data_IF_288515795086
#
_entry.id   IF_288515795086
#
_cell.length_a   1.000
_cell.length_b   1.000
_cell.length_c   1.000
_cell.angle_alpha   90.00
_cell.angle_beta   90.00
_cell.angle_gamma   90.00
#
_symmetry.space_group_name_H-M   'P 1'
#
loop_
_entity.id
_entity.type
_entity.pdbx_description
1 polymer ?
#
# COMPACT_ATOMS: atom_id res chain seq x y z
N UNK A 1 16.88 8.78 -0.91
CA UNK A 1 17.32 10.02 -1.29
C UNK A 1 16.75 11.43 -0.16
N UNK A 2 17.32 11.66 0.66
CA UNK A 2 17.41 12.89 1.72
C UNK A 2 17.00 14.31 0.99
N UNK A 3 17.60 14.52 -0.51
CA UNK A 3 17.72 15.57 -0.94
C UNK A 3 16.26 15.79 -1.98
N UNK A 4 15.83 14.73 -2.15
CA UNK A 4 14.21 14.60 -2.87
C UNK A 4 13.27 15.24 -1.41
N UNK A 5 13.48 14.77 -0.39
CA UNK A 5 12.36 15.42 0.84
C UNK A 5 12.52 16.41 1.01
N UNK A 6 13.83 17.19 0.83
CA UNK A 6 14.37 18.85 0.98
C UNK A 6 13.58 19.44 0.26
N UNK A 7 13.70 18.99 -0.74
CA UNK A 7 12.74 19.86 -2.66
C UNK A 7 11.63 19.84 -2.15
N UNK A 8 10.60 18.70 -2.22
CA UNK A 8 9.22 18.57 -1.72
C UNK A 8 9.27 19.09 -0.63
N UNK A 9 9.88 19.11 0.67
CA UNK A 9 9.15 20.08 1.59
C UNK A 9 9.23 21.78 1.58
N UNK A 10 10.25 21.62 0.89
CA UNK A 10 10.24 23.85 0.53
C UNK A 10 9.02 23.95 -0.40
N UNK A 11 8.19 22.78 -1.87
CA UNK A 11 7.46 23.03 -2.72
C UNK A 11 6.09 22.67 -1.68
N UNK A 12 6.15 22.14 -0.75
CA UNK A 12 5.00 21.88 0.15
C UNK A 12 4.31 23.39 1.13
N UNK A 13 5.59 24.07 1.72
CA UNK A 13 5.45 25.23 2.61
C UNK A 13 5.41 26.21 1.69
N UNK A 14 5.36 26.74 0.36
CA UNK A 14 4.92 27.27 -0.74
C UNK A 14 3.54 27.18 -1.07
N UNK A 15 2.58 25.62 -1.14
CA UNK A 15 1.96 25.12 -1.64
C UNK A 15 0.91 24.78 -1.26
N UNK A 16 1.03 24.46 0.52
CA UNK A 16 0.07 24.02 1.20
C UNK A 16 -0.25 24.30 2.55
N UNK A 17 -1.17 24.79 3.14
CA UNK A 17 -1.00 25.04 4.64
C UNK A 17 -0.33 24.38 6.08
N UNK A 18 0.29 24.83 6.54
CA UNK A 18 0.48 24.24 7.73
C UNK A 18 0.27 22.60 8.03
N UNK A 19 0.49 21.27 8.28
CA UNK A 19 -0.08 20.51 8.58
C UNK A 19 -0.81 19.91 7.75
N UNK A 20 -1.47 20.59 6.55
CA UNK A 20 -1.95 19.42 5.75
C UNK A 20 -1.68 18.68 5.24
N UNK A 21 0.16 18.36 4.40
CA UNK A 21 0.16 17.34 3.85
C UNK A 21 0.68 16.51 5.95
N UNK A 22 0.62 15.13 5.68
CA UNK A 22 1.31 14.40 6.58
C UNK A 22 2.69 14.13 6.29
N UNK A 23 3.81 13.43 7.00
CA UNK A 23 4.80 13.31 6.97
C UNK A 23 5.30 12.06 5.54
N UNK A 24 4.48 10.96 6.23
CA UNK A 24 4.20 9.90 6.05
C UNK A 24 4.16 9.81 4.14
N UNK A 25 3.30 10.81 3.84
CA UNK A 25 3.32 10.93 2.74
C UNK A 25 4.26 11.64 1.66
N UNK A 26 5.32 12.73 2.96
CA UNK A 26 6.37 12.89 1.81
C UNK A 26 7.55 12.23 1.66
N UNK A 27 7.55 11.07 2.74
CA UNK A 27 8.32 9.78 3.01
C UNK A 27 7.86 8.96 1.74
N UNK A 28 6.64 8.43 1.60
CA UNK A 28 6.29 7.68 0.67
C UNK A 28 6.62 8.11 -0.99
N UNK A 29 6.58 9.25 -1.62
CA UNK A 29 6.73 10.04 -2.41
C UNK A 29 8.47 9.84 -2.88
N UNK A 30 9.14 10.22 -1.90
CA UNK A 30 10.38 9.93 -1.30
C UNK A 30 11.47 8.48 -1.39
N UNK A 31 10.13 7.76 -1.23
CA UNK A 31 10.41 6.09 -1.28
C UNK A 31 10.16 5.78 -2.78
N UNK A 32 9.08 6.01 -3.59
CA UNK A 32 8.75 5.82 -4.78
C UNK A 32 9.64 6.56 -5.77
N UNK A 33 10.20 7.53 -5.38
CA UNK A 33 10.76 8.64 -6.80
C UNK A 33 12.56 8.33 -6.32
N UNK A 34 12.67 8.00 -5.28
CA UNK A 34 14.47 8.10 -5.29
C UNK A 34 15.10 6.89 -5.73
N UNK A 35 16.20 7.33 -6.43
CA UNK A 35 16.97 6.51 -7.04
C UNK A 35 17.47 5.52 -6.00
N UNK A 36 17.78 5.54 -4.88
CA UNK A 36 18.25 4.61 -3.75
C UNK A 36 17.32 3.47 -3.58
N UNK A 37 16.33 3.85 -3.92
CA UNK A 37 14.90 2.48 -3.63
C UNK A 37 14.34 2.24 -5.68
N UNK A 38 15.36 2.33 -6.47
CA UNK A 38 14.94 2.09 -7.83
C UNK A 38 13.97 3.01 -8.38
N UNK A 39 13.59 4.08 -8.19
CA UNK A 39 13.13 5.15 -8.52
C UNK A 39 13.79 6.17 -9.31
N UNK A 40 13.60 6.82 -10.48
CA UNK A 40 14.40 7.46 -11.31
C UNK A 40 14.96 8.53 -11.03
N UNK A 41 15.02 9.49 -9.81
CA UNK A 41 15.42 10.44 -9.01
C UNK A 41 14.69 11.69 -9.39
N UNK A 42 13.79 11.83 -9.85
CA UNK A 42 13.02 12.66 -11.27
C UNK A 42 12.64 13.31 -9.72
N UNK A 43 13.11 14.68 -9.95
CA UNK A 43 12.08 15.59 -8.34
C UNK A 43 10.88 16.29 -9.20
N UNK A 44 10.83 16.40 -10.52
CA UNK A 44 9.33 16.76 -10.98
C UNK A 44 8.51 15.60 -11.57
N UNK A 45 9.02 14.02 -11.52
CA UNK A 45 7.73 13.24 -10.84
C UNK A 45 7.21 13.38 -9.87
N UNK A 46 8.16 13.78 -8.71
CA UNK A 46 7.77 13.97 -7.37
C UNK A 46 6.83 14.56 -6.90
N UNK A 47 7.56 16.29 -7.41
CA UNK A 47 6.37 17.18 -7.30
C UNK A 47 5.06 17.19 -8.29
N UNK A 48 4.78 16.69 -9.23
CA UNK A 48 3.88 16.13 -9.81
C UNK A 48 2.85 15.15 -9.07
N UNK A 49 3.34 14.33 -8.26
CA UNK A 49 2.68 13.05 -7.72
C UNK A 49 2.42 13.82 -6.17
N UNK A 50 2.65 15.08 -5.60
CA UNK A 50 2.59 15.55 -4.54
C UNK A 50 0.82 16.52 -5.01
N UNK A 51 1.31 17.27 -6.10
CA UNK A 51 0.45 18.02 -6.85
C UNK A 51 -1.10 17.34 -6.93
N UNK A 52 -0.92 15.86 -7.72
CA UNK A 52 -2.18 15.22 -7.72
C UNK A 52 -2.54 14.34 -6.63
N UNK A 53 -1.68 14.31 -5.46
CA UNK A 53 -2.34 13.70 -4.03
C UNK A 53 -3.25 15.26 -3.40
N UNK A 54 -2.46 16.26 -3.81
CA UNK A 54 -3.82 17.37 -3.58
C UNK A 54 -4.86 17.24 -3.83
N UNK A 55 -4.42 17.54 -5.25
CA UNK A 55 -6.00 17.55 -6.31
C UNK A 55 -6.81 16.22 -5.94
N UNK A 56 -6.33 15.23 -5.22
CA UNK A 56 -7.48 13.80 -5.06
C UNK A 56 -7.93 14.50 -3.58
N UNK A 57 -7.04 15.05 -2.38
CA UNK A 57 -7.96 14.99 -1.14
C UNK A 57 -8.79 16.40 -1.53
N UNK A 58 -8.42 17.70 -2.43
CA UNK A 58 -9.59 18.26 -2.72
C UNK A 58 -10.96 17.87 -3.49
N UNK A 59 -10.74 17.25 -3.86
CA UNK A 59 -11.79 16.22 -4.53
C UNK A 59 -12.89 15.77 -3.98
N UNK A 60 -12.09 15.19 -2.77
CA UNK A 60 -13.14 14.39 -1.75
C UNK A 60 -13.00 15.39 -0.39
N UNK A 61 -13.05 16.63 -0.31
CA UNK A 61 -12.79 17.61 0.55
C UNK A 61 -12.37 17.04 1.81
N UNK A 62 -11.09 16.68 1.61
CA UNK A 62 -10.38 16.16 2.61
C UNK A 62 -9.75 17.13 2.81
N UNK A 63 -9.40 17.54 4.32
CA UNK A 63 -8.76 18.96 4.59
C UNK A 63 -7.28 18.25 4.78
N UNK A 64 -7.13 16.76 4.93
CA UNK A 64 -5.87 16.85 4.83
C UNK A 64 -5.26 15.85 3.42
N UNK A 65 -3.79 16.14 2.89
CA UNK A 65 -3.06 14.55 2.10
C UNK A 65 -2.79 13.79 3.23
N UNK A 66 -3.56 12.47 2.62
CA UNK A 66 -3.19 11.35 3.39
C UNK A 66 -2.73 10.08 2.47
N UNK A 67 -2.30 8.98 2.66
CA UNK A 67 -1.26 8.33 1.79
C UNK A 67 -2.34 7.42 0.60
N UNK A 68 -3.76 7.38 1.10
CA UNK A 68 -4.68 7.00 0.07
C UNK A 68 -4.82 7.80 -1.26
N UNK A 69 -5.03 9.51 -0.88
CA UNK A 69 -4.83 10.12 -1.66
C UNK A 69 -3.60 10.10 -2.85
N UNK A 70 -2.41 9.90 -2.42
CA UNK A 70 -1.22 9.52 -3.09
C UNK A 70 -1.43 8.38 -4.00
N UNK A 71 -1.80 7.18 -3.44
CA UNK A 71 -2.31 5.90 -3.64
C UNK A 71 -3.16 6.38 -5.51
N UNK A 72 -4.30 7.40 -4.84
CA UNK A 72 -5.20 7.67 -5.98
C UNK A 72 -4.67 8.20 -7.23
N UNK A 73 -3.64 9.04 -6.69
CA UNK A 73 -2.79 10.11 -7.33
C UNK A 73 -2.31 9.05 -8.03
N UNK A 74 -0.96 7.98 -7.65
CA UNK A 74 0.03 7.35 -8.29
C UNK A 74 -1.18 6.44 -9.69
N UNK A 75 -2.30 5.81 -9.03
CA UNK A 75 -3.31 5.03 -10.07
C UNK A 75 -3.75 6.48 -11.27
N UNK A 76 -3.91 7.25 -10.74
CA UNK A 76 -4.04 8.40 -12.21
C UNK A 76 -3.12 8.91 -13.26
N UNK A 77 -2.11 9.36 -12.50
CA UNK A 77 -0.80 9.52 -12.97
C UNK A 77 -0.10 8.62 -14.28
N UNK A 78 0.02 7.67 -13.80
CA UNK A 78 -0.20 6.23 -14.67
C UNK A 78 -1.13 6.42 -16.16
N UNK A 79 -1.16 7.92 -16.59
CA UNK A 79 -2.71 7.51 -17.98
C UNK A 79 -2.01 6.36 -18.73
N UNK A 80 -3.20 5.57 -18.85
CA UNK A 80 -3.42 4.34 -19.48
C UNK A 80 -2.65 3.46 -18.53
N UNK A 81 -2.03 2.94 -17.77
CA UNK A 81 -0.75 2.11 -17.15
C UNK A 81 -1.28 1.76 -15.67
N UNK A 82 -2.47 3.17 -15.07
CA UNK A 82 -2.79 2.90 -13.88
C UNK A 82 -3.98 1.94 -14.16
N UNK A 83 -4.89 1.85 -14.82
CA UNK A 83 -6.27 1.32 -15.00
C UNK A 83 -5.53 0.26 -15.54
N UNK A 84 -4.20 -0.23 -16.02
CA UNK A 84 -3.52 -1.77 -16.24
C UNK A 84 -2.72 -2.09 -14.95
N UNK A 85 -3.02 -1.24 -13.90
CA UNK A 85 -1.75 -2.00 -12.85
C UNK A 85 -3.42 -1.97 -12.32
N UNK A 86 -4.29 -1.51 -11.67
CA UNK A 86 -5.48 -2.31 -10.99
C UNK A 86 -5.91 -3.07 -11.99
N UNK A 87 -6.10 -3.02 -13.44
CA UNK A 87 -6.64 -4.45 -14.46
C UNK A 87 -5.22 -5.91 -14.02
N UNK A 88 -4.35 -5.48 -13.94
CA UNK A 88 -3.34 -6.61 -13.34
C UNK A 88 -3.33 -7.01 -12.30
N UNK A 89 -3.70 -6.24 -11.25
CA UNK A 89 -3.58 -6.82 -9.64
C UNK A 89 -4.71 -7.80 -9.94
N UNK A 90 -5.88 -7.24 -10.33
CA UNK A 90 -6.91 -8.11 -10.69
C UNK A 90 -6.99 -9.22 -11.27
N UNK A 91 -5.96 -9.46 -12.40
CA UNK A 91 -5.94 -10.63 -12.82
C UNK A 91 -4.45 -11.61 -12.25
N UNK A 92 -4.23 -10.88 -11.41
CA UNK A 92 -3.14 -11.58 -10.49
C UNK A 92 -4.04 -12.28 -9.23
N UNK A 93 -4.66 -11.34 -8.65
CA UNK A 93 -5.54 -11.63 -7.58
C UNK A 93 -6.41 -12.99 -8.01
N UNK A 94 -7.05 -13.27 -9.33
CA UNK A 94 -8.34 -13.97 -9.50
C UNK A 94 -7.81 -15.60 -9.31
N UNK A 95 -6.49 -15.72 -9.32
CA UNK A 95 -5.77 -17.06 -9.42
C UNK A 95 -5.11 -17.78 -8.29
N UNK A 96 -5.31 -16.71 -6.95
CA UNK A 96 -4.77 -16.79 -5.58
C UNK A 96 -5.44 -17.91 -5.05
N UNK A 97 -5.00 -18.88 -4.27
CA UNK A 97 -5.44 -19.91 -3.84
C UNK A 97 -6.35 -18.60 -2.14
N UNK A 98 -7.92 -18.82 -1.67
CA UNK A 98 -7.86 -18.85 -0.74
C UNK A 98 -7.11 -18.14 0.42
N UNK A 99 -5.79 -18.87 0.83
CA UNK A 99 -5.38 -18.29 2.38
C UNK A 99 -4.34 -16.81 1.65
N UNK A 100 -3.80 -17.34 0.31
CA UNK A 100 -3.21 -15.82 -0.10
C UNK A 100 -4.22 -14.62 -0.36
N UNK A 101 -5.35 -14.69 -0.53
CA UNK A 101 -6.20 -14.19 -0.69
C UNK A 101 -6.93 -13.34 0.91
N UNK A 102 -6.75 -14.42 1.80
CA UNK A 102 -7.06 -13.83 3.15
C UNK A 102 -5.81 -12.90 3.59
N UNK A 103 -4.40 -13.34 3.13
CA UNK A 103 -3.28 -12.88 3.72
C UNK A 103 -3.17 -11.79 3.36
N UNK A 104 -3.79 -11.57 1.86
CA UNK A 104 -3.77 -9.93 1.00
C UNK A 104 -4.74 -9.25 1.34
N UNK A 105 -5.94 -9.32 1.57
CA UNK A 105 -7.01 -8.54 2.75
C UNK A 105 -6.63 -8.25 3.73
N UNK A 106 -5.70 -9.37 4.54
CA UNK A 106 -5.26 -9.07 5.94
C UNK A 106 -4.25 -7.11 6.27
N UNK A 107 -3.31 -7.98 5.15
CA UNK A 107 -2.54 -6.99 4.70
C UNK A 107 -2.89 -5.39 4.35
N UNK A 108 -4.07 -5.54 3.18
CA UNK A 108 -5.12 -4.34 3.50
C UNK A 108 -5.30 -3.27 4.69
N UNK A 109 -5.75 -4.79 5.06
CA UNK A 109 -6.91 -4.19 6.49
C UNK A 109 -6.09 -3.37 7.42
N UNK A 110 -4.63 -3.85 7.63
CA UNK A 110 -3.64 -3.46 8.45
C UNK A 110 -3.19 -2.11 8.12
N UNK A 111 -2.73 -1.69 6.99
CA UNK A 111 -2.16 -0.97 6.10
C UNK A 111 -3.42 0.39 6.33
N UNK A 112 -4.69 0.35 5.79
CA UNK A 112 -5.93 0.85 6.21
C UNK A 112 -5.88 1.70 7.77
N UNK A 113 -5.83 0.23 8.94
CA UNK A 113 -5.76 0.66 10.22
C UNK A 113 -4.98 1.10 10.85
N UNK A 114 -3.75 1.23 10.53
CA UNK A 114 -2.79 2.02 10.68
C UNK A 114 -2.44 3.36 10.25
N UNK A 115 -2.77 3.71 8.69
CA UNK A 115 -2.86 5.02 7.94
C UNK A 115 -1.01 5.01 7.77
N UNK A 116 0.07 3.87 7.63
CA UNK A 116 0.66 3.75 7.75
C UNK A 116 1.32 3.12 6.35
N UNK A 117 2.53 3.33 5.69
CA UNK A 117 3.43 3.27 4.35
C UNK A 117 3.69 1.62 4.60
N UNK A 118 4.29 1.51 5.65
CA UNK A 118 4.05 -0.47 6.22
C UNK A 118 3.58 -0.72 7.39
N UNK A 119 3.13 -1.87 7.53
CA UNK A 119 2.57 -2.51 8.50
C UNK A 119 3.82 -4.26 9.01
N UNK A 120 4.08 -4.45 9.87
CA UNK A 120 4.81 -5.43 10.57
C UNK A 120 4.05 -6.89 10.08
N UNK A 121 4.72 -7.55 10.09
CA UNK A 121 3.70 -8.70 9.74
C UNK A 121 3.09 -9.34 10.44
N UNK A 122 3.54 -9.46 11.64
CA UNK A 122 2.54 -9.86 12.86
C UNK A 122 1.55 -8.92 13.24
N UNK A 123 0.97 -7.75 12.71
CA UNK A 123 -0.03 -7.12 12.45
C UNK A 123 -1.03 -7.73 11.44
N UNK A 124 -0.16 -7.89 10.06
CA UNK A 124 -1.06 -8.47 8.95
C UNK A 124 -1.18 -10.05 9.56
N UNK A 125 -0.87 -10.98 10.72
CA UNK A 125 -1.35 -11.96 11.19
C UNK A 125 -2.46 -11.86 12.20
N UNK A 126 -2.43 -11.03 12.73
CA UNK A 126 -3.63 -10.31 13.59
C UNK A 126 -4.82 -10.65 12.83
N UNK A 127 -4.95 -9.55 11.45
CA UNK A 127 -5.95 -9.13 10.72
C UNK A 127 -6.32 -10.50 9.94
N UNK A 128 -5.06 -11.87 9.77
CA UNK A 128 -5.26 -12.88 9.00
C UNK A 128 -6.18 -14.17 9.93
N UNK A 129 -5.86 -13.97 11.29
CA UNK A 129 -6.45 -14.53 12.21
C UNK A 129 -8.32 -14.75 12.12
N UNK A 130 -8.29 -13.37 12.28
CA UNK A 130 -9.75 -12.46 11.95
C UNK A 130 -10.34 -12.87 10.87
N UNK A 131 -10.11 -12.42 9.52
CA UNK A 131 -10.31 -12.79 8.62
C UNK A 131 -10.56 -14.48 8.27
N UNK A 132 -9.62 -15.80 8.79
CA UNK A 132 -9.85 -16.78 9.05
C UNK A 132 -11.49 -17.36 9.51
N UNK A 133 -11.40 -16.70 10.56
CA UNK A 133 -11.94 -16.98 11.55
C UNK A 133 -13.72 -16.26 11.31
N UNK A 134 -13.65 -15.27 10.56
CA UNK A 134 -15.10 -14.89 9.87
C UNK A 134 -15.40 -15.62 8.18
N UNK A 135 -14.53 -16.37 7.91
CA UNK A 135 -14.85 -16.92 6.57
C UNK A 135 -14.83 -18.88 7.02
N UNK A 136 -14.70 -18.69 8.47
CA UNK A 136 -14.77 -20.42 8.85
C UNK A 136 -13.41 -21.21 8.02
N UNK A 137 -12.18 -20.68 8.35
CA UNK A 137 -10.77 -20.99 7.31
C UNK A 137 -10.16 -21.58 8.60
N UNK A 138 -9.32 -22.70 9.36
CA UNK A 138 -8.47 -22.94 10.06
C UNK A 138 -6.85 -21.64 9.70
N UNK A 139 -6.39 -20.44 10.65
CA UNK A 139 -5.44 -20.09 10.10
C UNK A 139 -3.84 -20.95 10.42
N UNK A 140 -3.38 -20.26 9.12
CA UNK A 140 -1.97 -21.40 9.07
C UNK A 140 -0.91 -20.65 9.90
N UNK A 141 -0.02 -21.24 10.78
CA UNK A 141 0.87 -21.12 10.97
C UNK A 141 1.77 -20.12 10.82
N UNK A 142 2.71 -19.21 11.56
CA UNK A 142 3.46 -18.22 11.47
C UNK A 142 4.36 -18.45 10.19
N UNK A 143 5.12 -19.69 9.66
CA UNK A 143 6.05 -19.91 8.52
C UNK A 143 5.01 -20.09 6.99
N UNK A 144 3.89 -20.55 7.65
CA UNK A 144 3.44 -20.45 6.19
C UNK A 144 2.63 -19.28 5.88
N UNK A 145 2.57 -18.40 6.64
CA UNK A 145 2.03 -17.31 6.60
C UNK A 145 2.93 -16.44 5.83
N UNK A 146 4.44 -16.25 6.12
CA UNK A 146 6.02 -15.74 5.63
C UNK A 146 5.70 -16.27 4.10
N UNK A 147 5.78 -17.60 4.25
CA UNK A 147 6.01 -17.91 2.66
C UNK A 147 4.91 -17.23 1.66
N UNK A 148 3.45 -17.28 2.15
CA UNK A 148 2.34 -16.28 1.18
C UNK A 148 2.61 -14.60 1.25
N UNK A 149 3.41 -14.32 2.38
CA UNK A 149 3.74 -13.08 2.20
C UNK A 149 5.02 -12.94 1.18
N UNK A 150 5.54 -14.33 0.85
CA UNK A 150 6.93 -14.07 -0.01
C UNK A 150 6.02 -13.62 -1.22
N UNK A 151 5.14 -15.19 -1.77
CA UNK A 151 4.78 -15.09 -3.00
C UNK A 151 3.86 -14.08 -3.31
N UNK A 152 3.23 -13.60 -2.78
CA UNK A 152 2.69 -12.26 -2.89
C UNK A 152 3.58 -11.16 -2.94
N UNK A 153 4.64 -10.94 -2.28
CA UNK A 153 6.10 -10.26 -3.16
C UNK A 153 6.52 -10.36 -4.46
N UNK A 154 6.50 -11.79 -4.74
CA UNK A 154 7.26 -12.38 -6.15
C UNK A 154 6.14 -11.93 -7.41
N UNK A 155 5.05 -12.12 -6.58
CA UNK A 155 3.72 -11.12 -7.67
C UNK A 155 3.97 -9.96 -8.19
N UNK A 156 4.40 -9.32 -7.07
CA UNK A 156 4.58 -8.13 -7.34
C UNK A 156 3.34 -7.38 -6.48
N UNK A 157 2.17 -7.77 -5.89
CA UNK A 157 1.27 -7.41 -4.97
C UNK A 157 1.40 -6.83 -3.77
N UNK A 158 2.68 -6.95 -3.15
CA UNK A 158 3.01 -6.25 -1.86
C UNK A 158 4.54 -5.80 -2.32
N UNK A 159 4.89 -5.00 -1.47
CA UNK A 159 6.76 -4.76 -1.09
C UNK A 159 6.91 -5.45 0.22
N UNK A 160 7.63 -5.69 0.77
CA UNK A 160 8.12 -6.17 2.11
C UNK A 160 10.29 -5.87 1.93
N UNK A 161 10.30 -4.94 3.20
CA UNK A 161 11.26 -4.85 3.56
C UNK A 161 11.77 -5.26 5.12
N UNK A 162 12.98 -5.21 5.63
CA UNK A 162 13.21 -5.68 6.92
C UNK A 162 13.41 -4.17 7.74
N UNK A 163 12.76 -4.95 8.91
CA UNK A 163 12.83 -3.52 9.62
C UNK A 163 13.92 -2.66 10.01
N UNK A 164 14.33 -1.59 10.60
CA UNK A 164 15.45 -0.80 10.70
C UNK A 164 15.51 -0.38 12.08
N UNK A 165 16.68 0.27 12.63
CA UNK A 165 16.53 0.48 13.85
C UNK A 165 15.26 1.20 14.64
N UNK A 166 14.95 1.34 16.17
CA UNK A 166 13.72 1.44 16.67
C UNK A 166 12.27 0.63 16.65
N UNK A 167 12.75 -0.72 15.83
CA UNK A 167 11.83 -1.69 15.99
C UNK A 167 12.87 -2.63 16.88
N UNK A 168 12.25 -3.47 17.85
CA UNK A 168 12.01 -4.64 18.57
C UNK A 168 12.57 -5.91 17.97
N UNK A 169 13.77 -6.28 17.80
CA UNK A 169 14.00 -7.54 16.70
C UNK A 169 14.06 -7.07 14.97
N UNK A 170 14.32 -8.02 14.81
CA UNK A 170 14.28 -7.97 13.06
C UNK A 170 12.44 -8.69 12.29
N UNK A 171 12.03 -7.87 11.63
CA UNK A 171 10.29 -7.94 11.38
C UNK A 171 10.47 -7.60 10.11
N UNK A 172 9.75 -8.16 9.41
CA UNK A 172 9.18 -7.96 7.70
C UNK A 172 7.82 -6.90 8.12
N UNK A 173 7.94 -6.03 7.44
CA UNK A 173 7.64 -5.13 7.18
C UNK A 173 6.58 -4.85 5.42
N UNK A 174 5.44 -4.53 5.87
CA UNK A 174 4.48 -5.07 4.48
C UNK A 174 3.94 -3.58 3.75
N UNK A 175 3.96 -3.50 2.37
CA UNK A 175 3.68 -2.36 2.06
C UNK A 175 2.35 -2.36 1.06
N UNK A 176 1.72 -1.36 0.40
CA UNK A 176 1.32 -1.34 -0.99
C UNK A 176 1.29 -0.09 -1.31
N UNK A 177 1.59 0.71 -2.49
CA UNK A 177 1.97 1.74 -2.91
C UNK A 177 1.10 2.14 -4.41
N UNK A 178 0.89 1.15 -4.81
CA UNK A 178 0.68 1.58 -6.47
C UNK A 178 -1.63 1.38 -6.74
N UNK A 179 -2.12 1.02 -5.71
CA UNK A 179 -3.55 0.70 -5.54
C UNK A 179 -4.29 1.36 -4.40
N UNK A 180 -5.61 2.10 -5.13
CA UNK A 180 -6.50 2.57 -3.77
C UNK A 180 -6.46 1.15 -3.05
N UNK A 181 -6.58 1.19 -1.45
CA UNK A 181 -6.59 0.02 -0.58
C UNK A 181 -7.83 -0.38 -0.51
N UNK A 182 -9.09 0.99 -0.28
CA UNK A 182 -10.36 1.52 -0.53
C UNK A 182 -10.67 0.22 -1.79
N UNK A 183 -10.51 0.58 -2.96
CA UNK A 183 -10.96 -0.01 -4.42
C UNK A 183 -10.67 -1.60 -4.05
N UNK A 184 -8.99 -2.07 -3.48
CA UNK A 184 -8.60 -3.36 -3.75
C UNK A 184 -9.39 -4.03 -2.94
N UNK A 185 -9.39 -3.95 -1.28
CA UNK A 185 -9.95 -4.66 -0.56
C UNK A 185 -11.39 -4.74 -0.98
N UNK A 186 -12.10 -4.31 -1.60
CA UNK A 186 -13.68 -4.27 -2.01
C UNK A 186 -13.37 -5.54 -3.40
N UNK A 187 -12.84 -5.43 -3.85
CA UNK A 187 -11.66 -6.67 -4.90
C UNK A 187 -11.78 -7.75 -4.56
N UNK A 188 -10.84 -7.72 -3.55
CA UNK A 188 -10.02 -8.87 -2.76
C UNK A 188 -11.16 -9.82 -2.23
N UNK A 189 -12.22 -9.04 -1.67
CA UNK A 189 -13.34 -10.13 -0.29
C UNK A 189 -14.41 -10.35 -1.25
N UNK A 190 -14.59 -9.67 -2.73
CA UNK A 190 -15.23 -10.71 -3.62
C UNK A 190 -14.95 -12.02 -4.04
N UNK A 191 -13.58 -11.68 -4.30
CA UNK A 191 -12.88 -12.93 -4.70
C UNK A 191 -12.77 -14.19 -3.84
N UNK A 192 -12.87 -13.84 -2.39
CA UNK A 192 -12.68 -14.35 -1.59
C UNK A 192 -14.53 -15.25 -1.39
N UNK A 193 -15.05 -14.48 -1.26
CA UNK A 193 -16.42 -14.98 -1.27
C UNK A 193 -17.01 -15.87 -2.26
N UNK A 194 -16.49 -15.50 -3.78
CA UNK A 194 -16.69 -16.16 -4.96
C UNK A 194 -15.71 -18.24 -4.55
N UNK A 195 -14.47 -18.20 -3.28
CA UNK A 195 -14.25 -18.88 -3.37
C UNK A 195 -14.80 -20.01 -2.28
N UNK A 196 -15.22 -18.98 -0.80
CA UNK A 196 -16.34 -19.83 0.03
C UNK A 196 -17.68 -20.66 -0.57
N UNK A 197 -17.86 -19.63 -1.62
CA UNK A 197 -19.41 -20.18 -1.92
C UNK A 197 -19.65 -21.67 -2.92
N UNK A 198 -17.94 -21.49 -3.77
CA UNK A 198 -18.04 -22.58 -4.23
C UNK A 198 -17.62 -24.13 -3.69
N UNK A 199 -17.54 -24.33 -2.04
CA UNK A 199 -17.45 -25.12 -1.77
C UNK A 199 -18.95 -25.68 -0.84
#
# INVERSE_FOLDING_TARGET
SKELKAILRQRMELAFWEGTVEDDVINAIADIVGVDKGGDGNARAAIELLLRAGEAADYEGSPRVTLEHLRKAYASLAGVEGSSYMIIAKDMIIHLPLHELLIYAAAIKALKRSGRQYVRIGDVENEYEVLCEIFGEKPRGHTQVYEYIRDLKQRGLIDTKTSGKGYRGRSTLIGIFNVPLDQLEKDVLKFIEQHTHKR
#
